data_IF_177438866530
#
_entry.id   IF_177438866530
#
_cell.length_a   1.000
_cell.length_b   1.000
_cell.length_c   1.000
_cell.angle_alpha   90.00
_cell.angle_beta   90.00
_cell.angle_gamma   90.00
#
_symmetry.space_group_name_H-M   'P 1'
#
loop_
_entity.id
_entity.type
_entity.pdbx_description
1 polymer ?
#
# COMPACT_ATOMS: atom_id res chain seq x y z
N UNK A 1 20.50 4.55 -18.32
CA UNK A 1 19.89 4.90 -17.21
C UNK A 1 19.30 3.36 -16.83
N UNK A 2 19.49 2.59 -16.55
CA UNK A 2 18.01 1.31 -16.21
C UNK A 2 17.14 2.03 -15.32
N UNK A 3 16.50 1.38 -15.76
CA UNK A 3 15.08 1.26 -15.37
C UNK A 3 14.47 0.44 -14.24
N UNK A 4 14.11 0.99 -13.24
CA UNK A 4 13.48 0.12 -12.20
C UNK A 4 12.15 -0.89 -12.43
N UNK A 5 11.90 -1.90 -11.66
CA UNK A 5 11.41 -2.38 -11.97
C UNK A 5 9.62 -2.33 -12.70
N UNK A 6 9.11 -1.15 -11.39
CA UNK A 6 7.92 -0.43 -11.40
C UNK A 6 8.01 0.44 -12.50
N UNK A 7 8.87 1.60 -12.48
CA UNK A 7 9.00 2.14 -14.36
C UNK A 7 8.89 1.32 -15.57
N UNK A 8 9.33 0.12 -15.94
CA UNK A 8 9.19 -0.51 -16.90
C UNK A 8 7.96 -1.08 -16.91
N UNK A 9 6.86 -1.74 -15.89
CA UNK A 9 5.74 -1.86 -15.83
C UNK A 9 4.89 -0.37 -16.19
N UNK A 10 5.25 0.49 -15.33
CA UNK A 10 3.94 2.01 -15.77
C UNK A 10 4.20 2.36 -17.53
N UNK A 11 5.68 2.01 -18.09
CA UNK A 11 5.97 2.02 -19.49
C UNK A 11 5.31 0.99 -20.46
N UNK A 12 4.91 -0.18 -19.49
CA UNK A 12 4.08 -1.51 -20.85
C UNK A 12 2.56 -1.52 -20.71
N UNK A 13 2.22 -0.60 -19.92
CA UNK A 13 0.12 -0.34 -19.84
C UNK A 13 0.06 0.09 -21.12
N UNK A 14 -0.99 -0.37 -21.98
CA UNK A 14 -1.19 -0.58 -23.14
C UNK A 14 -2.99 0.23 -22.83
N UNK A 15 -3.39 0.30 -23.92
CA UNK A 15 -4.90 0.85 -24.28
C UNK A 15 -5.73 -0.31 -23.88
N UNK A 16 -5.67 -1.44 -23.87
CA UNK A 16 -6.31 -2.50 -23.80
C UNK A 16 -5.98 -3.36 -22.55
N UNK A 17 -4.64 -3.56 -22.39
CA UNK A 17 -4.24 -4.43 -21.09
C UNK A 17 -3.46 -3.61 -20.17
N UNK A 18 -3.09 -3.89 -18.91
CA UNK A 18 -2.39 -3.65 -18.20
C UNK A 18 -0.70 -4.13 -17.90
N UNK A 19 -0.99 -5.35 -18.36
CA UNK A 19 0.81 -6.07 -18.73
C UNK A 19 -0.11 -7.19 -19.72
N UNK A 20 1.01 -7.63 -20.65
CA UNK A 20 1.05 -8.66 -21.33
C UNK A 20 0.89 -10.05 -20.19
N UNK A 21 0.69 -11.51 -20.95
CA UNK A 21 0.58 -12.63 -20.60
C UNK A 21 2.25 -13.14 -19.75
N UNK A 22 2.57 -12.69 -20.70
CA UNK A 22 4.64 -13.33 -20.40
C UNK A 22 5.27 -11.89 -19.58
N UNK A 23 5.10 -10.98 -19.52
CA UNK A 23 5.57 -9.62 -18.94
C UNK A 23 6.14 -9.89 -17.53
N UNK A 24 7.64 -9.98 -18.22
CA UNK A 24 8.79 -10.07 -16.87
C UNK A 24 8.70 -9.49 -15.88
N UNK A 25 8.29 -7.99 -16.18
CA UNK A 25 8.37 -6.65 -15.48
C UNK A 25 7.60 -7.29 -14.33
N UNK A 26 6.30 -7.99 -14.26
CA UNK A 26 5.33 -8.56 -13.30
C UNK A 26 5.91 -9.15 -12.86
N UNK A 27 6.97 -10.16 -12.82
CA UNK A 27 7.03 -11.22 -11.91
C UNK A 27 8.26 -10.37 -11.06
N UNK A 28 9.28 -9.15 -11.61
CA UNK A 28 9.61 -8.57 -11.05
C UNK A 28 9.34 -7.88 -9.85
N UNK A 29 8.24 -7.02 -10.10
CA UNK A 29 7.90 -6.03 -9.00
C UNK A 29 7.15 -6.77 -8.09
N UNK A 30 6.47 -7.90 -8.81
CA UNK A 30 6.10 -8.95 -7.35
C UNK A 30 7.03 -9.15 -6.36
N UNK A 31 7.86 -9.48 -7.10
CA UNK A 31 9.28 -9.72 -5.97
C UNK A 31 9.56 -8.93 -4.87
N UNK A 32 9.65 -7.94 -6.11
CA UNK A 32 9.98 -6.44 -5.32
C UNK A 32 9.08 -6.14 -3.82
N UNK A 33 8.08 -6.35 -4.56
CA UNK A 33 6.30 -6.04 -3.12
C UNK A 33 6.77 -7.43 -1.98
N UNK A 34 7.59 -8.23 -2.21
CA UNK A 34 8.01 -9.38 -1.06
C UNK A 34 8.61 -8.78 -0.57
N UNK A 35 10.00 -8.94 -0.94
CA UNK A 35 11.37 -8.08 -0.58
C UNK A 35 11.85 -7.18 0.27
N UNK A 36 11.51 -5.56 -0.97
CA UNK A 36 12.09 -4.82 -0.13
C UNK A 36 11.30 -3.93 0.44
N UNK A 37 12.64 -3.84 1.45
CA UNK A 37 12.08 -2.70 2.69
C UNK A 37 11.51 -1.62 2.58
N UNK A 38 10.10 -1.79 3.72
CA UNK A 38 9.31 -0.36 3.58
C UNK A 38 10.14 0.30 4.27
N UNK A 39 10.24 2.00 3.35
CA UNK A 39 10.78 2.65 4.43
C UNK A 39 9.73 3.91 5.01
N UNK A 40 8.46 3.82 4.35
CA UNK A 40 7.18 4.11 4.92
C UNK A 40 5.99 3.56 4.58
N UNK A 41 4.97 4.03 5.78
CA UNK A 41 3.60 3.78 5.31
C UNK A 41 2.60 4.66 5.52
N UNK A 42 1.84 4.89 5.01
CA UNK A 42 0.69 5.77 5.58
C UNK A 42 -0.96 5.77 5.61
N UNK A 43 -2.06 5.66 6.68
CA UNK A 43 -3.09 5.60 6.00
C UNK A 43 -3.58 6.37 5.15
N UNK A 44 -4.26 5.31 4.24
CA UNK A 44 -4.68 6.55 3.00
C UNK A 44 -6.70 6.91 3.27
N UNK A 45 -6.41 8.35 3.70
CA UNK A 45 -8.44 9.08 4.08
C UNK A 45 -8.65 8.67 2.61
N UNK A 46 -10.42 8.59 3.42
CA UNK A 46 -10.96 8.50 2.51
C UNK A 46 -11.90 6.72 2.14
N UNK A 47 -13.02 6.23 1.97
CA UNK A 47 -13.80 5.08 1.93
C UNK A 47 -13.67 4.77 3.27
N UNK A 48 -14.87 3.37 3.65
CA UNK A 48 -15.28 2.83 4.60
C UNK A 48 -14.44 1.90 5.08
N UNK A 49 -13.00 1.43 4.75
CA UNK A 49 -12.29 0.21 4.74
C UNK A 49 -10.90 0.84 4.89
N UNK A 50 -10.05 0.44 6.13
CA UNK A 50 -8.25 0.55 6.29
C UNK A 50 -7.93 0.23 5.31
N UNK A 51 -7.14 1.12 4.23
CA UNK A 51 -5.77 0.81 3.66
C UNK A 51 -5.01 1.62 4.11
N UNK A 52 -3.52 1.41 4.06
CA UNK A 52 -2.27 1.53 3.75
C UNK A 52 -1.68 1.79 2.48
N UNK A 53 -1.21 2.73 2.34
CA UNK A 53 -0.09 3.22 1.32
C UNK A 53 1.70 2.82 1.77
N UNK A 54 2.16 1.82 1.42
CA UNK A 54 3.45 1.47 1.03
C UNK A 54 4.34 2.11 0.28
N UNK A 55 5.14 2.62 0.76
CA UNK A 55 6.87 3.05 -0.08
C UNK A 55 7.70 2.24 0.24
N UNK A 56 8.32 2.00 -0.76
CA UNK A 56 9.76 0.99 -0.67
C UNK A 56 11.01 1.64 -0.85
N UNK A 57 11.67 1.18 -0.59
CA UNK A 57 13.57 1.77 -0.60
C UNK A 57 13.73 2.27 -2.13
N UNK A 58 12.98 1.37 -3.20
CA UNK A 58 13.53 1.90 -4.63
C UNK A 58 12.40 2.92 -4.89
N UNK A 59 11.73 3.51 -4.31
CA UNK A 59 10.80 4.74 -5.05
C UNK A 59 9.46 3.94 -5.40
N UNK A 60 8.95 2.79 -5.31
CA UNK A 60 8.00 2.13 -5.47
C UNK A 60 7.10 2.33 -4.63
N UNK A 61 5.60 2.12 -5.09
CA UNK A 61 4.84 2.74 -4.12
C UNK A 61 3.27 1.22 -4.24
N UNK A 62 2.98 0.86 -3.24
CA UNK A 62 1.78 -0.07 -3.00
C UNK A 62 0.65 0.30 -2.72
N UNK A 63 -0.71 0.00 -2.79
CA UNK A 63 -1.42 0.19 -1.86
C UNK A 63 -1.73 -1.06 -1.23
N UNK A 64 -1.66 -1.45 0.25
CA UNK A 64 -2.46 -2.43 1.05
C UNK A 64 -3.54 -2.05 2.00
N UNK A 65 -3.83 -3.79 1.63
CA UNK A 65 -5.38 -4.14 2.46
C UNK A 65 -5.10 -5.31 3.25
N UNK A 66 -5.67 -4.77 4.57
CA UNK A 66 -5.10 -5.63 5.67
C UNK A 66 -6.11 -7.01 5.44
N UNK A 67 -5.62 -8.19 5.77
CA UNK A 67 -6.96 -8.90 6.32
C UNK A 67 -7.87 -8.94 7.17
N UNK A 68 -8.99 -9.33 6.28
CA UNK A 68 -10.31 -8.55 7.78
C UNK A 68 -10.27 -10.03 8.43
N UNK A 69 -10.17 -9.32 9.54
CA UNK A 69 -10.25 -10.21 10.92
C UNK A 69 -11.61 -10.59 10.94
N UNK A 70 -12.46 -11.95 11.13
CA UNK A 70 -13.59 -12.37 11.63
C UNK A 70 -14.56 -12.32 12.54
N UNK A 71 -13.32 -11.98 13.74
CA UNK A 71 -14.11 -11.35 15.14
C UNK A 71 -14.36 -9.82 15.58
N UNK A 72 -15.66 -9.63 15.48
CA UNK A 72 -15.83 -8.24 16.09
C UNK A 72 -15.20 -7.79 17.15
N UNK A 73 -14.70 -8.47 17.87
CA UNK A 73 -13.97 -7.90 19.62
C UNK A 73 -12.70 -7.31 18.96
N UNK A 74 -11.88 -7.69 18.07
CA UNK A 74 -10.44 -6.92 17.89
C UNK A 74 -10.98 -5.60 17.21
N UNK A 75 -12.06 -6.37 15.87
CA UNK A 75 -12.33 -4.69 14.93
C UNK A 75 -12.80 -3.29 15.62
N UNK A 76 -13.42 -3.67 17.15
CA UNK A 76 -13.55 -2.63 17.81
C UNK A 76 -12.42 -1.86 18.51
N UNK A 77 -11.85 -2.89 19.12
CA UNK A 77 -10.48 -2.29 19.80
C UNK A 77 -9.83 -1.58 18.58
N UNK A 78 -9.77 -2.07 17.27
CA UNK A 78 -8.40 -1.44 16.59
C UNK A 78 -9.62 0.03 16.23
N UNK A 79 -10.56 -0.01 15.96
CA UNK A 79 -11.18 1.15 16.15
C UNK A 79 -11.11 2.39 17.46
N UNK A 80 -11.31 1.99 17.87
CA UNK A 80 -11.18 2.47 19.14
C UNK A 80 -9.65 2.80 19.23
N UNK A 81 -8.83 2.36 18.95
CA UNK A 81 -7.29 2.86 19.14
C UNK A 81 -7.31 4.05 18.10
N UNK A 82 -7.66 3.99 16.71
CA UNK A 82 -7.70 4.93 15.56
C UNK A 82 -8.03 6.28 16.22
N UNK A 83 -9.34 5.83 16.63
CA UNK A 83 -10.15 7.13 17.09
C UNK A 83 -9.62 7.82 18.08
N UNK A 84 -8.84 6.92 19.26
CA UNK A 84 -7.74 7.76 20.12
C UNK A 84 -6.73 8.53 20.26
N UNK A 85 -6.09 7.71 18.78
CA UNK A 85 -4.93 8.23 18.12
C UNK A 85 -5.53 9.90 17.50
N UNK A 86 -6.84 9.69 16.71
CA UNK A 86 -6.99 10.98 16.12
C UNK A 86 -7.20 11.89 16.47
N UNK A 87 -7.42 11.78 18.13
CA UNK A 87 -8.02 12.61 19.09
C UNK A 87 -6.74 13.46 19.33
N UNK A 88 -6.14 12.45 19.99
CA UNK A 88 -4.68 12.64 20.29
C UNK A 88 -3.37 13.75 19.30
N UNK A 89 -3.78 13.05 18.18
CA UNK A 89 -3.25 14.08 16.94
C UNK A 89 -4.16 15.39 16.79
N UNK A 90 -4.89 15.75 16.91
CA UNK A 90 -6.09 16.98 17.03
C UNK A 90 -5.92 17.56 17.88
N UNK A 91 -5.40 16.77 19.23
CA UNK A 91 -5.09 18.19 20.20
C UNK A 91 -3.96 18.35 20.30
N UNK A 92 -2.58 18.19 19.37
CA UNK A 92 -1.52 18.61 19.35
C UNK A 92 -1.25 19.47 18.82
N UNK A 93 -2.48 20.03 17.40
CA UNK A 93 -2.42 20.78 16.90
C UNK A 93 -3.42 22.52 16.91
N UNK A 94 -3.93 22.75 18.51
CA UNK A 94 -4.43 23.35 19.20
C UNK A 94 -3.72 24.57 19.60
#
# INVERSE_FOLDING_TARGET
KNLSHWEKFQLNVRQYYLYADEDASIRAILQDMVRLPIVRVEQKDGGTQLKLIIDYENSGQALFKPMRLVSFRVLLLINAIKIALQLLLASIHL
#
